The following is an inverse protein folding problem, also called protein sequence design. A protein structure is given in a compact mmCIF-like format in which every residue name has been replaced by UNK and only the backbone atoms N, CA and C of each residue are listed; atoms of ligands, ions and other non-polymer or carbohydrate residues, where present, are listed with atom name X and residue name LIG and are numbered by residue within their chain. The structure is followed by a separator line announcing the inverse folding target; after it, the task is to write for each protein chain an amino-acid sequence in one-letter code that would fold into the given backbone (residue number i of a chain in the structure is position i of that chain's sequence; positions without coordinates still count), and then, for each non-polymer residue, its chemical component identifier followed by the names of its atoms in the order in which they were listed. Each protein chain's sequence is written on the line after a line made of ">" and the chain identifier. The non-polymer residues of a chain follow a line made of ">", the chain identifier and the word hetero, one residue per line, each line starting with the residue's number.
data_IF_326916534914
#
_entry.id   IF_326916534914
#
_cell.length_a   1.000
_cell.length_b   1.000
_cell.length_c   1.000
_cell.angle_alpha   90.00
_cell.angle_beta   90.00
_cell.angle_gamma   90.00
#
_symmetry.space_group_name_H-M   'P 1'
#
loop_
_entity.id
_entity.type
_entity.pdbx_description
1 polymer ?
#
# COMPACT_ATOMS: atom_id res chain seq x y z
N UNK A 1 -7.25 -4.94 24.10
CA UNK A 1 -6.65 -4.40 22.87
C UNK A 1 -6.08 -3.11 22.88
N UNK A 2 -4.78 -2.82 21.97
CA UNK A 2 -4.25 -2.02 22.22
C UNK A 2 -5.29 -1.10 21.34
N UNK A 3 -5.24 0.34 21.23
CA UNK A 3 -5.99 1.46 20.37
C UNK A 3 -5.51 1.34 18.70
N UNK A 4 -4.25 0.63 18.38
CA UNK A 4 -4.27 0.55 16.92
C UNK A 4 -5.15 -0.70 16.46
N UNK A 5 -4.97 -1.79 16.73
CA UNK A 5 -5.59 -2.61 16.92
C UNK A 5 -7.30 -2.88 16.76
N UNK A 6 -8.14 -2.26 17.62
CA UNK A 6 -9.54 -1.90 17.87
C UNK A 6 -9.92 -0.70 16.30
N UNK A 7 -8.80 -0.44 15.78
CA UNK A 7 -9.13 0.81 14.70
C UNK A 7 -8.98 -0.15 13.38
N UNK A 8 -7.52 -1.14 13.62
CA UNK A 8 -7.65 -1.60 12.24
C UNK A 8 -8.31 -2.67 11.96
N UNK A 9 -9.25 -3.28 13.15
CA UNK A 9 -10.52 -4.01 12.73
C UNK A 9 -11.63 -3.47 12.39
N UNK A 10 -11.80 -2.31 12.89
CA UNK A 10 -13.20 -1.67 12.52
C UNK A 10 -12.84 -1.02 11.15
N UNK A 11 -11.23 -0.95 10.17
CA UNK A 11 -11.15 -0.70 9.02
C UNK A 11 -11.34 -1.98 8.10
N UNK A 12 -11.11 -2.69 8.78
CA UNK A 12 -11.40 -3.87 7.93
C UNK A 12 -12.55 -4.55 7.94
N UNK A 13 -13.46 -4.67 8.85
CA UNK A 13 -15.21 -4.42 8.59
C UNK A 13 -15.48 -3.42 7.40
N UNK A 14 -15.50 -2.79 7.93
CA UNK A 14 -16.19 -1.06 7.21
C UNK A 14 -15.90 -1.76 5.10
N UNK A 15 -14.49 -1.96 4.81
CA UNK A 15 -14.27 -2.42 3.76
C UNK A 15 -14.00 -3.55 3.67
N UNK A 16 -14.69 -4.95 4.30
CA UNK A 16 -14.91 -5.93 4.37
C UNK A 16 -15.62 -6.36 2.77
N UNK A 17 -16.55 -5.68 2.13
CA UNK A 17 -17.39 -6.04 1.02
C UNK A 17 -16.44 -5.43 0.00
N UNK A 18 -15.25 -4.79 -0.39
CA UNK A 18 -14.79 -4.96 -1.37
C UNK A 18 -13.63 -5.67 -0.98
N UNK A 19 -12.83 -6.35 -0.19
CA UNK A 19 -12.05 -7.41 -0.01
C UNK A 19 -12.41 -8.58 -0.62
N UNK A 20 -13.86 -8.93 -0.07
CA UNK A 20 -14.84 -10.71 -0.61
C UNK A 20 -14.63 -10.17 -2.03
N UNK A 21 -15.07 -8.94 -2.71
CA UNK A 21 -15.20 -9.11 -3.65
C UNK A 21 -14.11 -8.83 -4.88
N UNK A 22 -12.63 -8.37 -4.47
CA UNK A 22 -11.44 -8.63 -5.25
C UNK A 22 -10.91 -9.73 -4.93
N UNK A 23 -11.46 -10.82 -3.78
CA UNK A 23 -10.76 -12.12 -3.38
C UNK A 23 -11.70 -12.78 -4.58
N UNK A 24 -12.89 -13.01 -4.43
CA UNK A 24 -13.72 -13.52 -5.48
C UNK A 24 -13.54 -13.28 -7.01
N UNK A 25 -13.09 -12.06 -7.45
CA UNK A 25 -12.80 -11.71 -8.65
C UNK A 25 -11.59 -12.20 -8.97
N UNK A 26 -10.61 -12.06 -8.07
CA UNK A 26 -9.14 -12.39 -8.58
C UNK A 26 -8.86 -13.84 -8.16
N UNK A 27 -10.17 -14.50 -7.53
CA UNK A 27 -9.32 -15.81 -6.79
C UNK A 27 -7.58 -15.99 -6.72
N UNK A 28 -7.36 -17.18 -6.70
CA UNK A 28 -6.03 -17.29 -6.47
C UNK A 28 -4.30 -16.23 -6.83
N UNK A 29 -5.09 -15.35 -7.62
CA UNK A 29 -3.93 -14.50 -8.65
C UNK A 29 -3.79 -13.05 -7.58
N UNK A 30 -5.02 -12.85 -6.50
CA UNK A 30 -4.58 -12.14 -5.39
C UNK A 30 -3.08 -12.26 -4.37
N UNK A 31 -2.74 -11.55 -4.43
CA UNK A 31 -1.45 -12.22 -3.57
C UNK A 31 -1.49 -10.92 -1.74
N UNK A 32 -2.01 -9.76 -2.25
CA UNK A 32 -2.02 -8.88 -1.44
C UNK A 32 -3.17 -7.92 -1.46
N UNK A 33 -3.56 -7.15 -0.58
CA UNK A 33 -4.50 -6.03 -0.15
C UNK A 33 -4.05 -4.97 1.11
N UNK A 34 -3.42 -4.14 0.81
CA UNK A 34 -3.23 -2.88 1.47
C UNK A 34 -3.42 -1.49 1.63
N UNK A 35 -4.42 -1.08 2.26
CA UNK A 35 -5.24 0.15 2.90
C UNK A 35 -3.92 1.05 2.98
N UNK A 36 -4.20 2.40 2.14
CA UNK A 36 -2.70 3.36 2.69
C UNK A 36 -3.85 4.75 2.32
N UNK A 37 -2.83 5.85 2.49
CA UNK A 37 -3.19 7.19 2.39
C UNK A 37 -4.18 7.71 3.53
N UNK A 38 -5.54 8.59 3.69
CA UNK A 38 -5.40 9.17 4.67
C UNK A 38 -6.03 8.54 5.69
N UNK A 39 -7.08 7.10 5.37
CA UNK A 39 -7.79 6.25 5.94
C UNK A 39 -6.92 5.16 6.65
N UNK A 40 -5.44 4.95 6.43
CA UNK A 40 -4.32 4.24 6.84
C UNK A 40 -3.62 5.02 8.36
N UNK A 41 -3.73 6.26 7.63
CA UNK A 41 -2.93 7.10 8.69
C UNK A 41 -3.81 7.67 9.65
N UNK A 42 -5.39 7.76 9.23
CA UNK A 42 -6.29 8.34 10.64
C UNK A 42 -6.69 9.78 10.56
N UNK A 43 -6.24 10.09 9.75
CA UNK A 43 -6.56 11.97 8.74
C UNK A 43 -7.16 11.93 8.11
N UNK A 44 -8.29 10.74 7.65
CA UNK A 44 -9.15 11.13 7.16
C UNK A 44 -10.40 11.86 6.99
N UNK A 45 -11.19 11.94 6.44
CA UNK A 45 -12.90 12.95 6.57
C UNK A 45 -13.89 11.73 5.91
N UNK A 46 -14.91 11.80 6.00
CA UNK A 46 -16.06 11.23 5.47
C UNK A 46 -15.72 11.01 3.89
N UNK A 47 -15.60 12.10 3.88
CA UNK A 47 -15.06 12.14 1.88
C UNK A 47 -13.98 11.85 1.26
N UNK A 48 -13.12 10.97 2.48
CA UNK A 48 -12.04 10.74 1.59
C UNK A 48 -12.25 9.16 1.13
N UNK A 49 -11.72 8.86 -0.29
CA UNK A 49 -11.36 7.86 -0.59
C UNK A 49 -10.45 7.20 0.47
N UNK A 50 -11.12 5.69 0.03
CA UNK A 50 -10.07 4.12 -0.36
C UNK A 50 -9.18 4.01 -0.54
N UNK A 51 -8.02 4.50 -0.46
CA UNK A 51 -6.84 4.15 -1.19
C UNK A 51 -6.30 2.39 -1.03
N UNK A 52 -6.28 1.67 -2.15
CA UNK A 52 -5.82 0.14 -1.78
C UNK A 52 -4.57 -0.01 -2.78
N UNK A 53 -3.62 -0.48 -2.00
CA UNK A 53 -2.34 -0.98 -2.81
C UNK A 53 -2.93 -2.44 -3.23
N UNK A 54 -3.02 -3.02 -4.36
CA UNK A 54 -3.35 -4.28 -4.64
C UNK A 54 -2.40 -5.02 -5.52
N UNK A 55 -1.69 -6.11 -4.74
CA UNK A 55 -0.96 -6.99 -5.82
C UNK A 55 -1.55 -8.47 -6.02
N UNK A 56 -1.21 -8.36 -6.92
CA UNK A 56 -2.09 -9.47 -8.18
C UNK A 56 -0.66 -10.32 -9.34
N UNK A 57 -0.71 -11.66 -9.83
CA UNK A 57 0.07 -12.06 -10.28
C UNK A 57 -0.59 -11.81 -12.00
N UNK A 58 -1.41 -11.73 -12.43
CA UNK A 58 -2.41 -11.60 -13.85
C UNK A 58 -2.97 -10.14 -13.97
N UNK A 59 -2.02 -9.32 -14.19
CA UNK A 59 -2.52 -8.13 -14.93
C UNK A 59 -2.60 -8.03 -16.00
N UNK A 60 -3.11 -7.50 -16.59
CA UNK A 60 -3.03 -6.50 -18.19
C UNK A 60 -2.22 -5.86 -17.87
N UNK A 61 -1.59 -5.47 -19.45
CA UNK A 61 -0.34 -4.89 -19.63
C UNK A 61 -0.69 -3.14 -19.72
N UNK A 62 -1.95 -2.43 -20.12
CA UNK A 62 -2.72 -1.56 -19.56
C UNK A 62 -3.64 -1.01 -18.74
N UNK A 63 -2.79 -0.15 -18.23
CA UNK A 63 -3.32 0.66 -16.90
C UNK A 63 -5.10 0.59 -16.81
N UNK A 64 -5.39 1.42 -18.23
CA UNK A 64 -6.84 1.63 -18.24
C UNK A 64 -7.57 -0.03 -18.46
N UNK A 65 -7.24 -1.13 -18.20
CA UNK A 65 -7.68 -2.29 -18.24
C UNK A 65 -7.54 -2.87 -16.90
N UNK A 66 -6.33 -2.65 -16.37
CA UNK A 66 -6.36 -2.97 -15.19
C UNK A 66 -7.40 -2.48 -13.95
N UNK A 67 -7.66 -0.83 -14.61
CA UNK A 67 -8.71 -0.37 -13.74
C UNK A 67 -9.88 -1.18 -14.11
N UNK A 68 -10.59 -1.28 -14.96
CA UNK A 68 -11.87 -1.73 -15.70
C UNK A 68 -11.83 -3.17 -14.99
N UNK A 69 -10.93 -4.02 -15.26
CA UNK A 69 -10.95 -5.31 -14.79
C UNK A 69 -11.50 -5.02 -13.05
N UNK A 70 -10.54 -4.25 -12.44
CA UNK A 70 -10.60 -4.16 -11.00
C UNK A 70 -11.79 -3.34 -10.28
N UNK A 71 -12.61 -2.41 -11.24
CA UNK A 71 -13.70 -1.74 -10.80
C UNK A 71 -15.07 -2.80 -11.16
N UNK A 72 -14.68 -3.94 -12.31
CA UNK A 72 -15.84 -4.66 -12.86
C UNK A 72 -16.17 -5.37 -11.10
N UNK A 73 -14.98 -5.98 -10.23
CA UNK A 73 -15.32 -6.59 -9.74
C UNK A 73 -15.99 -6.34 -8.30
N UNK A 74 -15.28 -4.96 -8.10
CA UNK A 74 -16.25 -4.18 -6.97
C UNK A 74 -17.82 -4.22 -6.94
N UNK A 75 -18.23 -3.96 -5.85
CA UNK A 75 -19.62 -3.53 -5.56
C UNK A 75 -20.01 -1.86 -6.16
N UNK A 76 -21.14 -2.01 -6.62
CA UNK A 76 -21.71 -0.86 -7.26
C UNK A 76 -21.18 0.72 -6.53
N UNK A 77 -21.95 0.68 -5.40
CA UNK A 77 -21.65 1.77 -4.21
C UNK A 77 -20.21 1.67 -3.93
N UNK A 78 -19.19 0.81 -4.21
CA UNK A 78 -17.69 1.15 -3.94
C UNK A 78 -16.95 1.85 -5.15
N UNK A 79 -17.50 1.38 -6.00
CA UNK A 79 -16.93 1.96 -7.45
C UNK A 79 -16.34 3.43 -7.41
N UNK A 80 -17.22 4.42 -7.24
CA UNK A 80 -16.36 5.57 -6.95
C UNK A 80 -15.83 6.41 -5.45
N UNK A 81 -15.45 5.38 -4.51
CA UNK A 81 -15.58 5.42 -3.47
C UNK A 81 -13.36 5.10 -2.98
N UNK A 82 -13.34 4.00 -3.60
CA UNK A 82 -11.53 3.32 -3.45
C UNK A 82 -11.08 3.62 -4.94
N UNK A 83 -9.30 4.36 -4.88
CA UNK A 83 -9.06 4.01 -5.39
C UNK A 83 -7.79 3.13 -5.20
N UNK A 84 -7.58 2.65 -6.47
CA UNK A 84 -6.83 1.25 -6.48
C UNK A 84 -5.08 1.54 -7.14
N UNK A 85 -4.14 1.58 -6.55
CA UNK A 85 -2.42 1.15 -7.01
C UNK A 85 -2.68 -0.05 -7.16
N UNK A 86 -2.97 -0.87 -8.57
CA UNK A 86 -2.58 -2.28 -8.80
C UNK A 86 -0.72 -2.37 -8.91
N UNK A 87 -0.39 -3.63 -8.91
CA UNK A 87 0.53 -3.98 -9.46
C UNK A 87 1.09 -5.54 -9.15
N UNK A 88 1.87 -5.91 -10.03
CA UNK A 88 2.23 -7.38 -9.77
C UNK A 88 3.53 -7.52 -9.12
N UNK A 89 4.17 -8.57 -7.93
CA UNK A 89 5.18 -8.49 -7.45
C UNK A 89 6.31 -7.98 -7.91
N UNK A 90 6.62 -8.35 -9.28
CA UNK A 90 7.78 -7.70 -10.06
C UNK A 90 7.57 -6.49 -10.70
N UNK A 91 6.67 -5.74 -10.90
CA UNK A 91 6.55 -4.50 -11.18
C UNK A 91 6.18 -3.53 -9.37
N UNK A 92 6.17 -4.45 -8.31
CA UNK A 92 6.35 -3.47 -7.06
C UNK A 92 7.59 -3.66 -6.64
N UNK A 93 8.66 -4.70 -6.74
CA UNK A 93 9.77 -5.09 -6.70
C UNK A 93 10.84 -3.95 -7.72
N UNK A 94 10.34 -3.64 -8.78
CA UNK A 94 11.07 -3.08 -9.56
C UNK A 94 11.93 -1.72 -9.81
N UNK A 95 11.20 -0.65 -8.64
CA UNK A 95 10.87 0.66 -8.68
C UNK A 95 10.65 0.85 -6.86
N UNK A 96 11.37 1.55 -6.16
CA UNK A 96 11.30 1.89 -5.07
C UNK A 96 10.74 3.52 -4.85
N UNK A 97 9.43 4.09 -5.27
CA UNK A 97 8.99 5.19 -5.02
C UNK A 97 8.55 5.73 -3.65
N UNK A 98 8.45 6.76 -3.06
CA UNK A 98 8.12 7.76 -2.06
C UNK A 98 7.20 6.76 -1.14
N UNK A 99 6.08 6.65 -2.02
CA UNK A 99 4.46 5.75 -1.72
C UNK A 99 5.00 4.56 -0.77
N UNK A 100 5.54 3.78 -1.76
CA UNK A 100 5.88 2.46 -1.37
C UNK A 100 6.46 2.74 0.92
N UNK A 101 7.16 3.82 0.58
CA UNK A 101 7.54 4.02 2.10
C UNK A 101 6.56 4.97 2.89
N UNK A 102 5.58 5.54 2.43
CA UNK A 102 4.78 5.73 3.41
C UNK A 102 3.31 4.48 3.55
N UNK A 103 3.48 3.95 2.65
CA UNK A 103 2.73 2.22 2.69
C UNK A 103 3.30 1.65 3.77
N UNK A 104 4.77 1.65 3.77
CA UNK A 104 5.51 0.92 4.91
C UNK A 104 5.23 1.62 6.62
N UNK A 105 4.97 3.10 6.28
CA UNK A 105 4.72 3.60 7.58
C UNK A 105 3.40 3.10 8.34
N UNK A 106 2.45 3.66 7.19
CA UNK A 106 1.38 4.10 7.69
C UNK A 106 0.15 2.54 6.86
N UNK A 107 0.49 1.68 6.16
CA UNK A 107 -0.78 1.11 5.77
C UNK A 107 -1.10 -0.14 6.84
N UNK A 108 -2.25 -0.44 6.50
CA UNK A 108 -3.33 -1.74 7.04
C UNK A 108 -3.21 -3.02 6.29
N UNK A 109 -3.11 -3.90 6.18
CA UNK A 109 -2.97 -5.15 5.44
C UNK A 109 -4.21 -5.75 5.53
N UNK A 110 -4.72 -5.54 4.87
CA UNK A 110 -6.06 -5.78 4.83
C UNK A 110 -6.05 -7.62 3.88
N UNK A 111 -5.81 -7.86 3.28
CA UNK A 111 -5.61 -9.05 2.83
C UNK A 111 -3.61 -9.39 2.79
N UNK A 112 -3.30 -10.79 3.32
CA UNK A 112 -2.13 -10.93 2.95
C UNK A 112 -2.09 -11.98 3.36
N UNK A 113 -2.64 -13.83 2.72
CA UNK A 113 -2.62 -14.97 3.35
C UNK A 113 -0.85 -15.66 3.28
N UNK A 114 -0.17 -15.25 2.06
CA UNK A 114 1.39 -15.45 2.38
C UNK A 114 2.44 -14.79 2.82
N UNK A 115 1.75 -13.82 3.79
CA UNK A 115 2.66 -12.73 4.18
C UNK A 115 4.00 -12.40 3.41
N UNK A 116 3.56 -11.90 1.78
CA UNK A 116 3.83 -11.00 1.03
C UNK A 116 3.77 -9.81 1.28
N UNK A 117 2.76 -9.21 1.50
CA UNK A 117 3.42 -7.57 1.68
C UNK A 117 3.99 -6.94 3.34
N UNK A 118 3.46 -8.46 3.95
CA UNK A 118 3.98 -8.07 6.22
C UNK A 118 5.37 -7.79 5.71
N UNK A 119 6.18 -8.88 4.84
CA UNK A 119 7.60 -9.16 4.73
C UNK A 119 7.70 -7.94 3.85
N UNK A 120 7.81 -7.67 2.65
CA UNK A 120 7.77 -6.67 1.91
C UNK A 120 7.93 -5.49 2.51
N UNK A 121 7.02 -4.86 3.42
CA UNK A 121 6.62 -3.74 4.19
C UNK A 121 7.48 -3.57 5.39
N UNK A 122 8.07 -4.47 6.08
CA UNK A 122 9.14 -5.14 7.05
C UNK A 122 10.00 -4.46 6.47
N UNK A 123 10.29 -4.97 5.51
CA UNK A 123 12.03 -4.42 5.18
C UNK A 123 12.24 -3.33 4.69
N UNK A 124 11.05 -2.54 3.94
CA UNK A 124 11.06 -0.89 4.00
C UNK A 124 11.16 0.00 4.95
N UNK A 125 10.16 -0.86 5.98
CA UNK A 125 10.52 -0.41 7.63
C UNK A 125 12.17 -0.09 7.89
N UNK A 126 12.61 -1.17 7.82
CA UNK A 126 14.32 -1.28 7.87
C UNK A 126 14.78 -0.30 7.47
N UNK A 127 14.89 -0.40 5.99
CA UNK A 127 15.26 0.58 5.26
C UNK A 127 15.45 1.83 5.33
N UNK A 128 13.98 2.25 5.71
CA UNK A 128 13.81 3.83 6.81
C UNK A 128 14.88 3.92 7.47
N UNK A 129 14.69 3.25 8.47
CA UNK A 129 15.82 3.15 9.57
C UNK A 129 16.96 3.60 9.47
N UNK A 130 17.52 2.20 8.50
CA UNK A 130 18.80 2.16 8.24
C UNK A 130 19.22 3.56 7.14
N UNK A 131 18.82 3.87 6.28
CA UNK A 131 18.88 5.35 5.79
C UNK A 131 18.62 6.69 6.45
N UNK A 132 18.66 6.58 7.77
CA UNK A 132 17.93 7.45 8.73
C UNK A 132 17.05 8.51 7.84
N UNK A 133 15.92 7.98 7.44
CA UNK A 133 15.01 8.54 6.53
C UNK A 133 13.59 9.06 7.64
N UNK A 134 13.20 10.21 6.80
CA UNK A 134 12.06 11.00 8.05
C UNK A 134 11.23 11.57 7.32
N UNK A 135 9.77 11.26 7.47
CA UNK A 135 8.55 11.95 7.21
C UNK A 135 8.25 13.44 7.89
N UNK A 136 8.67 14.38 6.97
CA UNK A 136 7.90 15.51 7.96
C UNK A 136 6.72 15.84 6.99
N UNK A 137 6.14 16.65 7.85
CA UNK A 137 4.90 17.41 7.68
C UNK A 137 4.88 18.64 7.24
N UNK A 138 5.09 19.25 5.85
CA UNK A 138 5.52 20.31 5.65
C UNK A 138 4.12 21.27 5.17
N UNK A 139 3.00 22.10 5.71
CA UNK A 139 1.63 22.60 5.75
C UNK A 139 0.58 21.12 5.18
N UNK A 140 0.29 21.05 4.40
CA UNK A 140 -0.61 19.86 4.18
C UNK A 140 0.04 18.28 3.47
N UNK A 141 1.64 18.73 3.38
CA UNK A 141 2.40 18.08 2.52
C UNK A 141 3.12 17.09 3.23
N UNK A 142 3.42 15.90 3.12
CA UNK A 142 4.20 15.16 3.96
C UNK A 142 5.39 14.71 2.82
N UNK A 143 6.34 15.21 2.91
CA UNK A 143 7.83 15.40 2.80
C UNK A 143 8.74 14.13 3.36
N UNK A 144 9.40 13.53 1.97
CA UNK A 144 10.91 12.23 3.47
C UNK A 144 12.00 13.69 3.08
N UNK A 145 12.96 13.47 3.91
CA UNK A 145 13.90 14.36 4.42
C UNK A 145 14.98 13.08 4.63
N UNK A 146 16.17 13.18 4.61
CA UNK A 146 17.23 12.52 5.39
C UNK A 146 17.60 13.48 6.34
N UNK A 147 17.68 12.39 8.13
CA UNK A 147 18.47 13.06 9.11
C UNK A 147 20.10 13.59 8.69
N UNK A 148 20.65 12.80 7.93
CA UNK A 148 21.84 12.95 7.38
C UNK A 148 21.94 13.22 6.03
N UNK A 149 22.41 14.03 5.38
CA UNK A 149 22.99 14.07 3.79
C UNK A 149 23.73 12.43 3.32
N UNK A 150 22.85 11.81 2.77
CA UNK A 150 23.64 10.55 2.06
C UNK A 150 24.40 10.50 1.36
N UNK A 151 25.53 12.01 0.95
CA UNK A 151 26.14 11.97 -0.14
C UNK A 151 25.62 11.97 -1.46
N UNK A 152 26.24 12.05 -1.94
CA UNK A 152 25.91 12.33 -3.78
C UNK A 152 25.43 10.97 -4.76
N UNK A 153 26.24 9.86 -4.02
CA UNK A 153 25.93 8.02 -4.82
C UNK A 153 25.19 7.71 -3.97
N UNK A 154 23.95 8.09 -3.17
CA UNK A 154 23.07 7.46 -2.62
C UNK A 154 21.61 7.51 -3.57
N UNK A 155 21.49 6.22 -3.63
CA UNK A 155 19.97 5.44 -4.08
C UNK A 155 18.81 4.84 -3.28
N UNK A 156 17.83 4.72 -4.29
CA UNK A 156 16.44 3.87 -2.80
C UNK A 156 16.21 2.92 -3.84
N UNK A 157 16.29 1.34 -3.65
CA UNK A 157 16.26 0.41 -4.68
C UNK A 157 15.58 -0.79 -3.67
N UNK A 158 14.96 -1.95 -3.79
CA UNK A 158 14.69 -2.94 -3.55
C UNK A 158 16.06 -3.95 -3.54
N UNK A 159 16.91 -4.15 -4.34
CA UNK A 159 18.42 -4.08 -4.21
C UNK A 159 19.12 -4.36 -2.95
N UNK A 160 18.42 -2.89 -2.08
CA UNK A 160 19.54 -2.71 -1.01
C UNK A 160 18.40 -3.45 0.15
N UNK A 161 17.35 -3.33 -0.15
CA UNK A 161 16.52 -4.13 1.09
C UNK A 161 16.39 -6.08 1.19
N UNK A 162 17.27 -6.53 -0.19
CA UNK A 162 17.39 -7.78 -0.11
C UNK A 162 18.60 -8.58 0.11
N UNK A 163 19.53 -7.62 0.05
CA UNK A 163 21.32 -7.86 -0.22
C UNK A 163 21.59 -7.59 1.64
N UNK A 164 20.32 -7.00 2.26
CA UNK A 164 21.08 -7.50 3.56
C UNK A 164 20.28 -8.00 4.96
#
# INVERSE_FOLDING_TARGET
>A
MSPNAARTNKLKEEIKPVIEALRKGLGESLIAVVLFGSRARGDATPASDWDLLVITRDLPARHLDRYRLLKAHLPPTWRGRVSILTKTPTEFEATLPPLYLDIALDGVILYDPSGYARMRLQALRRLIEIKGLRREKRGHDLIWTWQTFPGLNWSLGWEEVVER
#
